data_IF_346299916379
#
_entry.id   IF_346299916379
#
_cell.length_a   1.000
_cell.length_b   1.000
_cell.length_c   1.000
_cell.angle_alpha   90.00
_cell.angle_beta   90.00
_cell.angle_gamma   90.00
#
_symmetry.space_group_name_H-M   'P 1'
#
loop_
_entity.id
_entity.type
_entity.pdbx_description
1 polymer ?
#
# COMPACT_ATOMS: atom_id res chain seq x y z
N UNK A 1 19.81 -24.12 32.20
CA UNK A 1 20.50 -23.13 31.88
C UNK A 1 19.65 -22.06 31.46
N UNK A 2 19.20 -20.45 31.86
CA UNK A 2 18.56 -19.54 31.38
C UNK A 2 18.18 -18.92 30.07
N UNK A 3 16.63 -18.94 29.55
CA UNK A 3 16.51 -18.64 28.15
C UNK A 3 16.89 -16.99 27.83
N UNK A 4 17.37 -16.78 28.71
CA UNK A 4 17.94 -14.87 28.37
C UNK A 4 18.59 -14.68 27.82
N UNK A 5 19.41 -15.60 26.51
CA UNK A 5 20.30 -15.46 25.63
C UNK A 5 19.19 -15.06 24.25
N UNK A 6 17.15 -15.26 24.68
CA UNK A 6 16.41 -15.26 23.37
C UNK A 6 16.29 -13.42 23.59
N UNK A 7 15.67 -12.82 24.87
CA UNK A 7 15.50 -11.41 24.48
C UNK A 7 16.60 -10.66 23.83
N UNK A 8 17.98 -10.82 23.79
CA UNK A 8 18.76 -10.39 22.69
C UNK A 8 18.65 -10.42 21.21
N UNK A 9 17.88 -11.70 21.07
CA UNK A 9 17.73 -11.31 19.49
C UNK A 9 16.71 -10.07 19.52
N UNK A 10 16.92 -9.84 17.99
CA UNK A 10 16.11 -8.58 17.92
C UNK A 10 14.09 -9.01 17.18
N UNK A 11 14.31 -10.44 17.26
CA UNK A 11 13.21 -10.67 16.65
C UNK A 11 11.86 -11.49 17.56
N UNK A 12 13.07 -11.53 19.07
CA UNK A 12 11.93 -11.80 20.04
C UNK A 12 11.14 -11.28 20.56
N UNK A 13 9.80 -11.32 21.06
CA UNK A 13 8.99 -10.72 21.46
C UNK A 13 9.05 -9.93 22.88
N UNK A 14 10.14 -10.35 24.18
CA UNK A 14 10.43 -10.28 25.11
C UNK A 14 11.51 -9.26 24.75
N UNK A 15 12.25 -8.51 23.76
CA UNK A 15 12.81 -7.60 23.87
C UNK A 15 12.33 -6.22 24.06
N UNK A 16 12.86 -5.16 24.43
CA UNK A 16 12.06 -3.87 24.91
C UNK A 16 11.72 -3.37 23.74
N UNK A 17 12.85 -3.06 22.67
CA UNK A 17 12.32 -2.81 21.25
C UNK A 17 11.00 -3.23 20.98
N UNK A 18 10.86 -4.56 21.03
CA UNK A 18 9.66 -5.09 20.00
C UNK A 18 8.29 -5.13 21.18
N UNK A 19 8.47 -5.03 22.35
CA UNK A 19 7.60 -4.50 23.02
C UNK A 19 6.75 -3.36 23.26
N UNK A 20 7.59 -2.24 23.06
CA UNK A 20 7.82 -0.79 22.71
C UNK A 20 7.04 -0.92 21.44
N UNK A 21 7.43 -1.42 20.68
CA UNK A 21 6.81 -1.45 19.09
C UNK A 21 5.12 -1.55 19.10
N UNK A 22 4.89 -2.85 19.63
CA UNK A 22 3.86 -3.53 19.97
C UNK A 22 2.62 -2.50 20.57
N UNK A 23 3.42 -1.77 21.87
CA UNK A 23 2.80 -0.99 22.68
C UNK A 23 2.27 0.73 22.06
N UNK A 24 3.37 0.88 21.25
CA UNK A 24 2.74 2.00 20.00
C UNK A 24 1.70 1.53 18.92
N UNK A 25 1.80 0.22 18.54
CA UNK A 25 1.21 -0.26 17.55
C UNK A 25 -0.36 -0.57 18.38
N UNK A 26 -0.68 -1.07 19.40
CA UNK A 26 -1.62 -0.79 20.11
C UNK A 26 -2.02 0.43 20.75
N UNK A 27 -1.41 1.39 21.04
CA UNK A 27 -2.10 3.14 21.34
C UNK A 27 -2.49 3.26 20.24
N UNK A 28 -2.10 3.40 18.63
CA UNK A 28 -2.45 3.47 17.41
C UNK A 28 -3.83 3.11 17.45
N UNK A 29 -3.94 1.60 17.36
CA UNK A 29 -4.81 0.98 17.29
C UNK A 29 -6.37 1.41 18.23
N UNK A 30 -6.03 1.73 19.55
CA UNK A 30 -6.92 1.68 20.37
C UNK A 30 -7.34 3.23 19.95
N UNK A 31 -6.75 4.39 19.84
CA UNK A 31 -6.97 5.90 18.86
C UNK A 31 -7.71 5.51 17.73
N UNK A 32 -7.62 4.57 16.74
CA UNK A 32 -8.11 4.16 15.91
C UNK A 32 -9.63 3.63 16.02
N UNK A 33 -9.61 2.87 16.83
CA UNK A 33 -10.87 2.22 17.11
C UNK A 33 -11.91 3.21 18.20
N UNK A 34 -11.39 4.23 18.91
CA UNK A 34 -12.16 5.36 19.19
C UNK A 34 -12.59 5.98 18.46
N UNK A 35 -12.08 6.78 17.53
CA UNK A 35 -12.44 7.18 16.54
C UNK A 35 -13.45 6.42 15.33
N UNK A 36 -13.39 5.51 15.41
CA UNK A 36 -14.53 4.23 14.20
C UNK A 36 -15.54 3.99 15.41
N UNK A 37 -15.64 4.42 16.52
CA UNK A 37 -17.04 4.34 17.92
C UNK A 37 -17.65 5.61 17.65
N UNK A 38 -16.71 6.46 17.54
CA UNK A 38 -17.34 7.59 17.73
C UNK A 38 -18.04 7.59 16.09
N UNK A 39 -18.03 7.32 14.84
CA UNK A 39 -17.98 7.51 14.01
C UNK A 39 -19.77 6.48 13.66
N UNK A 40 -19.28 5.38 13.87
CA UNK A 40 -20.12 4.37 14.13
C UNK A 40 -21.67 4.89 15.22
N UNK A 41 -21.46 5.83 16.22
CA UNK A 41 -22.10 6.39 16.89
C UNK A 41 -23.28 7.61 15.72
N UNK A 42 -22.37 8.59 15.34
CA UNK A 42 -23.00 9.43 14.36
C UNK A 42 -23.74 8.99 13.44
N UNK A 43 -23.14 7.26 13.01
CA UNK A 43 -24.16 7.07 11.75
C UNK A 43 -25.50 6.66 12.61
N UNK A 44 -25.43 6.03 13.55
CA UNK A 44 -26.79 5.62 14.15
C UNK A 44 -27.45 6.48 14.78
N UNK A 45 -27.23 7.98 15.29
CA UNK A 45 -27.25 8.82 15.55
C UNK A 45 -28.48 9.08 13.92
N UNK A 46 -27.83 9.79 13.12
CA UNK A 46 -27.85 10.16 11.67
C UNK A 46 -29.31 8.87 11.26
N UNK A 47 -28.97 7.79 11.69
CA UNK A 47 -30.25 6.47 11.26
C UNK A 47 -30.99 6.95 12.21
N UNK A 48 -31.45 6.77 13.36
CA UNK A 48 -32.25 7.65 14.14
C UNK A 48 -33.31 8.66 13.73
N UNK A 49 -32.63 9.72 13.75
CA UNK A 49 -33.16 10.76 12.85
C UNK A 49 -33.50 10.61 11.82
N UNK A 50 -33.16 9.53 10.78
CA UNK A 50 -34.25 9.65 9.53
C UNK A 50 -35.09 8.55 9.42
N UNK A 51 -35.07 7.73 10.62
CA UNK A 51 -36.56 6.84 10.50
C UNK A 51 -37.50 7.69 11.68
N UNK A 52 -36.82 8.82 12.34
CA UNK A 52 -38.07 9.53 12.93
C UNK A 52 -38.83 10.59 12.00
N UNK A 53 -37.62 10.87 10.93
CA UNK A 53 -38.53 12.06 9.73
C UNK A 53 -39.72 10.65 8.73
N UNK A 54 -38.89 9.72 8.85
CA UNK A 54 -39.54 9.09 8.33
C UNK A 54 -40.97 8.85 8.39
N UNK A 55 -41.23 8.37 9.96
CA UNK A 55 -42.63 8.25 10.90
C UNK A 55 -43.10 9.31 11.10
N UNK A 56 -42.53 10.88 10.75
CA UNK A 56 -43.54 11.87 11.00
C UNK A 56 -43.74 12.03 9.75
N UNK A 57 -43.52 11.69 8.48
CA UNK A 57 -43.70 11.97 7.11
C UNK A 57 -45.00 11.00 6.91
N UNK A 58 -44.58 9.77 7.26
CA UNK A 58 -45.82 8.82 7.19
C UNK A 58 -47.08 9.04 7.58
N UNK A 59 -46.80 10.11 8.76
CA UNK A 59 -47.90 10.62 9.76
C UNK A 59 -48.94 12.02 8.86
N UNK A 60 -48.22 12.03 7.56
CA UNK A 60 -48.62 13.20 6.90
C UNK A 60 -47.72 14.55 6.95
N UNK A 61 -46.66 14.62 7.83
CA UNK A 61 -46.03 15.90 7.65
C UNK A 61 -45.22 16.47 6.54
N UNK A 62 -46.02 16.70 5.45
CA UNK A 62 -45.16 17.29 4.60
C UNK A 62 -43.50 17.84 4.55
N UNK A 63 -43.42 18.92 5.28
CA UNK A 63 -42.34 19.19 5.51
C UNK A 63 -41.11 18.81 6.04
N UNK A 64 -41.55 17.09 6.55
CA UNK A 64 -40.30 15.80 6.89
C UNK A 64 -40.78 15.21 5.73
N UNK A 65 -41.57 15.07 4.69
CA UNK A 65 -41.50 14.20 3.71
C UNK A 65 -40.03 14.58 2.54
N UNK A 66 -40.23 15.48 2.09
CA UNK A 66 -39.34 16.56 1.38
C UNK A 66 -37.33 16.62 2.37
N UNK A 67 -36.93 15.65 1.32
CA UNK A 67 -35.57 14.80 1.66
C UNK A 67 -34.69 16.83 1.78
N UNK A 68 -34.91 17.12 2.53
CA UNK A 68 -34.06 18.50 1.94
C UNK A 68 -32.55 18.32 2.35
N UNK A 69 -31.60 18.48 1.33
CA UNK A 69 -30.20 18.77 1.39
C UNK A 69 -29.92 19.52 2.79
N UNK A 70 -29.64 18.94 3.92
CA UNK A 70 -29.65 19.45 5.19
C UNK A 70 -28.22 19.81 5.48
N UNK A 71 -27.49 18.71 5.04
CA UNK A 71 -25.97 18.82 4.57
C UNK A 71 -25.02 20.15 3.44
N UNK A 72 -26.17 20.83 2.98
CA UNK A 72 -25.85 21.79 2.29
C UNK A 72 -26.24 23.26 2.37
N UNK A 73 -27.24 22.85 3.76
CA UNK A 73 -27.72 24.33 4.35
C UNK A 73 -26.92 24.70 5.25
N UNK A 74 -26.80 23.56 6.73
CA UNK A 74 -25.65 23.44 7.62
C UNK A 74 -24.58 24.04 7.22
N UNK A 75 -24.23 24.66 6.09
CA UNK A 75 -22.53 25.31 6.24
C UNK A 75 -22.52 26.76 7.71
N UNK A 76 -21.50 27.13 7.25
CA UNK A 76 -20.86 28.30 8.43
C UNK A 76 -22.15 29.64 7.99
N UNK A 77 -22.38 29.57 7.45
CA UNK A 77 -23.87 30.38 6.48
C UNK A 77 -25.29 29.92 7.72
N UNK A 78 -25.64 29.19 7.97
CA UNK A 78 -26.63 28.65 8.69
C UNK A 78 -26.30 28.66 10.46
N UNK A 79 -25.18 28.96 10.76
CA UNK A 79 -24.42 29.42 12.06
C UNK A 79 -25.30 30.94 12.39
N UNK A 80 -25.33 31.76 11.15
CA UNK A 80 -24.81 32.75 11.31
C UNK A 80 -26.66 33.12 11.05
N UNK A 81 -27.47 32.34 10.29
CA UNK A 81 -28.92 32.36 10.23
C UNK A 81 -29.53 31.97 11.81
N UNK A 82 -29.08 30.84 12.56
CA UNK A 82 -29.10 30.71 13.99
C UNK A 82 -28.90 31.65 14.98
N UNK A 83 -27.51 32.73 14.80
CA UNK A 83 -27.86 33.70 15.81
C UNK A 83 -28.31 35.08 15.02
N UNK A 84 -28.92 35.31 14.24
CA UNK A 84 -29.72 35.88 13.43
C UNK A 84 -31.12 36.08 14.00
N UNK A 85 -31.66 34.65 13.83
CA UNK A 85 -33.06 34.45 14.47
C UNK A 85 -33.23 34.61 15.82
N UNK A 86 -32.09 34.04 16.69
CA UNK A 86 -31.93 34.38 18.09
C UNK A 86 -32.21 35.24 18.44
N UNK A 87 -31.17 36.53 17.80
CA UNK A 87 -31.54 38.08 17.75
C UNK A 87 -32.75 38.56 17.86
N UNK A 88 -33.32 38.07 16.66
CA UNK A 88 -34.99 38.62 16.26
C UNK A 88 -35.45 38.20 17.47
N UNK A 89 -35.63 37.02 17.62
CA UNK A 89 -36.02 36.33 18.93
C UNK A 89 -35.69 37.19 20.53
N UNK A 90 -34.80 38.47 20.34
CA UNK A 90 -34.41 39.20 21.42
C UNK A 90 -33.62 38.92 22.33
N UNK A 91 -32.50 38.11 22.03
CA UNK A 91 -31.50 37.80 22.54
C UNK A 91 -30.11 38.30 22.58
N UNK A 92 -29.52 38.45 23.14
CA UNK A 92 -28.31 40.11 23.21
C UNK A 92 -27.26 39.27 22.36
N UNK A 93 -27.40 39.98 21.21
CA UNK A 93 -25.96 39.72 20.47
C UNK A 93 -24.67 39.92 21.01
N UNK A 94 -24.67 38.92 21.20
CA UNK A 94 -23.11 38.78 21.42
C UNK A 94 -21.90 38.68 20.74
N UNK A 95 -21.78 39.97 20.29
CA UNK A 95 -20.18 39.80 19.07
C UNK A 95 -19.05 39.78 19.09
N UNK A 96 -18.68 38.06 19.56
CA UNK A 96 -17.55 37.30 19.40
C UNK A 96 -16.40 37.53 18.26
N UNK A 97 -16.90 37.22 16.97
CA UNK A 97 -16.71 36.70 15.63
C UNK A 97 -16.10 38.10 15.05
N UNK A 98 -16.66 39.41 15.23
CA UNK A 98 -15.97 40.63 14.29
C UNK A 98 -14.80 41.10 14.58
N UNK A 99 -13.73 40.14 15.47
CA UNK A 99 -12.11 40.98 16.22
C UNK A 99 -11.55 40.57 15.26
N UNK A 100 -11.55 39.29 14.04
CA UNK A 100 -10.42 39.14 13.26
C UNK A 100 -10.72 40.11 11.89
N UNK A 101 -11.57 40.12 11.55
CA UNK A 101 -11.84 40.86 10.32
C UNK A 101 -11.66 42.48 10.10
N UNK A 102 -11.21 43.18 10.81
CA UNK A 102 -10.88 44.87 10.61
C UNK A 102 -9.28 44.58 10.39
N UNK A 103 -9.19 44.61 9.02
CA UNK A 103 -7.90 45.54 8.71
C UNK A 103 -8.47 46.67 7.83
N UNK A 104 -7.79 47.81 8.07
CA UNK A 104 -8.10 49.12 7.31
C UNK A 104 -8.14 48.45 5.76
N UNK A 105 -9.41 49.24 5.57
CA UNK A 105 -9.56 49.27 4.06
C UNK A 105 -10.45 51.01 4.04
N UNK A 106 -9.81 51.77 3.53
CA UNK A 106 -10.15 53.12 3.35
C UNK A 106 -11.34 53.35 2.35
N UNK A 107 -12.53 54.34 3.44
CA UNK A 107 -13.63 54.49 2.52
C UNK A 107 -13.88 55.62 1.93
N UNK A 108 -12.66 55.85 0.93
CA UNK A 108 -12.73 57.07 -0.07
C UNK A 108 -12.58 56.60 -1.56
N UNK A 109 -12.50 55.86 -1.99
CA UNK A 109 -12.67 55.39 -3.43
C UNK A 109 -13.77 54.18 -3.96
N UNK A 110 -14.99 54.41 -3.67
CA UNK A 110 -16.26 53.34 -4.23
C UNK A 110 -17.29 54.63 -4.20
N UNK A 111 -17.63 55.68 -4.76
CA UNK A 111 -18.96 56.77 -5.37
C UNK A 111 -18.76 56.30 -6.49
N UNK A 112 -18.95 54.84 -6.77
CA UNK A 112 -19.74 54.58 -8.18
C UNK A 112 -20.52 53.36 -8.07
N UNK A 113 -21.40 53.15 -6.78
CA UNK A 113 -22.46 52.10 -6.04
C UNK A 113 -23.44 52.30 -5.78
N UNK A 114 -24.12 53.36 -6.16
CA UNK A 114 -24.87 53.87 -5.32
C UNK A 114 -26.14 53.60 -5.83
N UNK A 115 -26.28 52.95 -6.33
CA UNK A 115 -27.63 52.72 -7.86
C UNK A 115 -27.53 51.15 -8.28
N UNK A 116 -27.33 49.94 -7.81
CA UNK A 116 -27.02 48.46 -8.35
C UNK A 116 -28.13 47.67 -7.64
N UNK A 117 -29.08 48.07 -7.05
CA UNK A 117 -29.61 47.11 -6.18
C UNK A 117 -31.36 47.38 -6.81
N UNK A 118 -31.22 47.87 -8.24
CA UNK A 118 -32.81 48.09 -8.60
C UNK A 118 -32.58 47.72 -10.24
N UNK A 119 -31.81 46.84 -11.28
CA UNK A 119 -31.68 46.42 -12.44
C UNK A 119 -31.07 44.85 -12.36
N UNK A 120 -33.01 44.29 -12.11
CA UNK A 120 -33.39 42.66 -12.43
C UNK A 120 -33.22 42.78 -13.75
N UNK A 121 -31.91 42.52 -14.50
CA UNK A 121 -31.36 41.77 -15.44
C UNK A 121 -30.19 41.72 -15.90
N UNK A 122 -29.74 40.96 -15.05
CA UNK A 122 -28.37 40.36 -15.54
C UNK A 122 -28.43 39.34 -17.33
N UNK A 123 -28.12 39.57 -18.14
CA UNK A 123 -27.66 39.17 -19.44
C UNK A 123 -27.17 37.69 -19.03
N UNK A 124 -27.35 36.28 -19.65
CA UNK A 124 -27.30 35.03 -19.38
C UNK A 124 -25.57 35.07 -19.25
N UNK A 125 -25.17 35.75 -20.12
CA UNK A 125 -23.37 35.72 -20.55
C UNK A 125 -22.74 36.21 -19.09
N UNK A 126 -23.46 37.45 -18.27
CA UNK A 126 -22.93 37.54 -17.10
C UNK A 126 -23.63 36.78 -15.98
N UNK A 127 -24.40 35.99 -16.00
CA UNK A 127 -24.51 34.96 -15.13
C UNK A 127 -23.72 33.99 -14.84
N UNK A 128 -23.31 33.05 -16.35
CA UNK A 128 -22.38 32.16 -16.27
C UNK A 128 -21.11 32.28 -16.26
N UNK A 129 -20.75 33.85 -15.71
CA UNK A 129 -19.12 34.31 -15.69
C UNK A 129 -19.39 34.28 -13.80
N UNK A 130 -20.63 34.67 -13.62
CA UNK A 130 -20.48 35.17 -12.48
C UNK A 130 -20.97 33.88 -11.41
N UNK A 131 -21.43 32.74 -11.85
CA UNK A 131 -21.65 31.40 -11.49
C UNK A 131 -20.26 30.47 -11.56
N UNK A 132 -19.13 30.99 -12.25
CA UNK A 132 -17.91 30.11 -12.69
C UNK A 132 -17.08 30.61 -11.79
N UNK A 133 -16.97 31.90 -11.59
CA UNK A 133 -15.80 33.24 -10.60
C UNK A 133 -16.56 32.58 -9.18
N UNK A 134 -17.78 32.99 -8.78
CA UNK A 134 -18.42 32.67 -7.55
C UNK A 134 -18.83 30.83 -7.14
N UNK A 135 -18.25 30.03 -7.74
CA UNK A 135 -17.76 28.70 -7.22
C UNK A 135 -17.30 28.71 -5.82
N UNK A 136 -17.38 28.08 -5.03
CA UNK A 136 -16.29 28.02 -3.65
C UNK A 136 -14.85 27.71 -4.28
N UNK A 137 -14.97 26.40 -5.11
CA UNK A 137 -14.13 25.84 -5.46
C UNK A 137 -13.02 26.91 -6.21
N UNK A 138 -13.64 27.32 -7.04
CA UNK A 138 -12.68 28.74 -7.60
C UNK A 138 -12.29 29.63 -6.77
N UNK A 139 -12.92 29.89 -6.28
CA UNK A 139 -12.41 30.71 -4.94
C UNK A 139 -11.26 30.34 -4.06
N UNK A 140 -11.73 29.07 -3.73
CA UNK A 140 -10.33 28.37 -3.01
C UNK A 140 -9.01 28.45 -3.79
N UNK A 141 -9.05 28.25 -5.42
CA UNK A 141 -8.03 27.98 -6.05
C UNK A 141 -7.49 29.27 -6.30
N UNK A 142 -8.46 30.23 -6.48
CA UNK A 142 -7.74 31.70 -6.57
C UNK A 142 -7.19 32.15 -5.45
N UNK A 143 -7.78 31.90 -4.36
CA UNK A 143 -6.58 32.60 -3.01
C UNK A 143 -5.02 31.79 -2.99
N UNK A 144 -5.50 30.32 -3.18
CA UNK A 144 -3.91 29.87 -3.26
C UNK A 144 -3.20 29.72 -4.65
N UNK A 145 -3.35 30.84 -5.35
CA UNK A 145 -2.46 31.44 -6.67
C UNK A 145 -2.15 32.15 -5.58
N UNK A 146 -3.08 33.50 -5.58
CA UNK A 146 -2.77 34.32 -4.78
C UNK A 146 -1.63 34.38 -3.36
N UNK A 147 -1.86 33.13 -2.38
CA UNK A 147 -1.23 32.84 -1.55
C UNK A 147 0.26 32.89 -2.33
N UNK A 148 0.55 31.51 -2.90
CA UNK A 148 1.75 31.27 -3.55
C UNK A 148 2.76 32.12 -4.11
N UNK A 149 1.87 33.43 -4.96
CA UNK A 149 2.09 34.43 -5.23
C UNK A 149 2.91 35.63 -4.79
N UNK A 150 2.17 35.69 -3.42
CA UNK A 150 2.44 35.92 -2.15
C UNK A 150 3.91 35.90 -1.23
N UNK A 151 3.68 34.57 -2.00
CA UNK A 151 5.21 34.04 -1.67
C UNK A 151 6.44 33.82 -2.25
N UNK A 152 5.89 33.66 -3.62
CA UNK A 152 6.93 34.33 -4.47
C UNK A 152 7.48 35.76 -4.74
N UNK A 153 6.41 36.50 -4.44
CA UNK A 153 6.61 37.79 -4.73
C UNK A 153 7.70 38.57 -2.83
N UNK A 154 7.75 37.50 -2.49
CA UNK A 154 8.21 37.39 -1.01
C UNK A 154 9.84 37.36 -1.13
N UNK A 155 11.13 38.35 -1.24
CA UNK A 155 12.35 37.76 -1.73
C UNK A 155 12.71 37.10 -0.53
N UNK A 156 12.59 37.16 0.83
CA UNK A 156 12.83 36.43 2.14
C UNK A 156 11.87 35.63 2.14
N UNK A 157 10.98 35.31 2.62
CA UNK A 157 10.38 33.83 2.01
C UNK A 157 10.84 32.94 1.42
N UNK A 158 11.27 33.20 -0.21
CA UNK A 158 11.85 32.51 -1.62
C UNK A 158 13.33 32.55 -0.90
N UNK A 159 13.97 33.33 -0.41
CA UNK A 159 15.37 32.91 0.04
C UNK A 159 15.06 31.60 0.72
N UNK A 160 14.53 32.07 1.98
CA UNK A 160 14.17 30.59 2.83
C UNK A 160 13.71 29.31 2.27
N UNK A 161 13.01 29.41 1.97
CA UNK A 161 12.17 28.58 0.51
C UNK A 161 13.45 27.34 -0.07
N UNK A 162 14.50 28.69 -1.00
CA UNK A 162 15.64 28.18 -1.69
C UNK A 162 16.65 27.40 -0.71
N UNK A 163 17.00 28.05 0.18
CA UNK A 163 17.77 27.64 1.22
C UNK A 163 17.59 26.15 2.03
N UNK A 164 16.14 26.20 2.28
CA UNK A 164 15.74 25.16 3.05
C UNK A 164 15.88 23.83 1.29
N UNK A 165 15.76 24.24 0.54
CA UNK A 165 15.64 23.02 -0.38
C UNK A 165 16.95 22.56 -0.55
N UNK A 166 17.87 23.55 -0.70
CA UNK A 166 19.31 22.60 -0.83
C UNK A 166 20.32 22.42 0.09
N UNK A 167 19.48 22.70 1.53
CA UNK A 167 19.86 21.70 2.64
C UNK A 167 19.25 20.20 2.49
N UNK A 168 18.15 20.07 1.77
CA UNK A 168 17.38 18.78 1.96
C UNK A 168 18.31 18.21 0.92
N UNK A 169 18.62 18.74 -0.06
CA UNK A 169 19.56 17.84 -1.30
C UNK A 169 20.96 17.70 -1.01
N UNK A 170 21.91 18.25 0.13
CA UNK A 170 22.99 18.01 0.46
C UNK A 170 22.79 16.77 1.30
N UNK A 171 21.76 16.71 2.57
CA UNK A 171 21.14 15.78 3.41
C UNK A 171 20.79 14.74 2.68
N UNK A 172 19.97 14.70 1.26
CA UNK A 172 20.11 13.40 0.41
C UNK A 172 21.59 12.80 -0.07
N UNK A 173 22.16 13.75 -0.59
CA UNK A 173 23.58 13.67 -0.97
C UNK A 173 24.82 12.54 -0.08
N UNK A 174 24.16 13.47 1.31
CA UNK A 174 25.13 12.48 2.36
C UNK A 174 24.61 11.52 2.85
N UNK A 175 23.57 11.06 3.08
CA UNK A 175 22.85 9.92 3.47
C UNK A 175 23.46 9.03 1.83
N UNK A 176 23.19 9.37 0.94
CA UNK A 176 23.76 8.33 -0.51
C UNK A 176 25.17 8.10 -0.27
N UNK A 177 25.63 9.34 0.27
CA UNK A 177 27.36 8.82 0.41
C UNK A 177 27.69 7.77 1.52
N UNK A 178 27.26 8.16 2.78
CA UNK A 178 27.08 7.39 3.85
C UNK A 178 26.93 6.03 4.02
N UNK A 179 25.50 5.71 2.66
CA UNK A 179 25.00 4.26 2.34
C UNK A 179 25.91 3.24 1.86
N UNK A 180 26.50 4.22 0.56
CA UNK A 180 28.07 3.73 -0.14
C UNK A 180 28.82 3.26 0.94
N UNK A 181 29.36 4.63 1.51
CA UNK A 181 30.63 3.96 2.50
C UNK A 181 30.54 2.57 3.39
N UNK A 182 29.25 2.93 4.45
CA UNK A 182 28.67 1.26 4.97
C UNK A 182 28.62 0.50 4.34
N UNK A 183 28.23 0.53 2.70
CA UNK A 183 28.36 -1.18 1.82
C UNK A 183 29.82 -1.55 1.64
N UNK A 184 30.76 -0.37 1.87
CA UNK A 184 31.93 -0.71 0.94
C UNK A 184 32.68 -1.25 2.33
N UNK A 185 32.21 -0.45 3.32
CA UNK A 185 33.03 -1.15 5.30
C UNK A 185 32.93 -2.64 5.51
N UNK A 186 30.97 -3.38 4.76
CA UNK A 186 30.53 -4.20 5.03
C UNK A 186 31.18 -5.46 4.56
N UNK A 187 31.50 -5.10 3.25
CA UNK A 187 32.19 -6.04 1.81
C UNK A 187 33.76 -6.41 2.24
N UNK A 188 34.02 -4.84 3.18
CA UNK A 188 35.56 -5.13 3.41
C UNK A 188 35.53 -6.05 4.68
N UNK A 189 34.74 -5.90 5.87
CA UNK A 189 34.55 -6.58 6.70
C UNK A 189 34.58 -8.07 6.41
N UNK A 190 33.52 -8.54 5.62
CA UNK A 190 33.51 -10.13 5.26
C UNK A 190 35.07 -10.17 4.57
N UNK A 191 35.69 -10.01 3.51
CA UNK A 191 36.81 -10.04 2.77
C UNK A 191 37.47 -10.49 3.95
N UNK A 192 37.39 -9.79 5.30
CA UNK A 192 38.73 -9.94 6.05
C UNK A 192 38.39 -11.13 7.13
N UNK A 193 37.42 -11.34 7.47
CA UNK A 193 36.48 -12.08 7.92
C UNK A 193 36.68 -14.14 7.30
N UNK A 194 36.84 -13.39 6.06
CA UNK A 194 37.03 -14.93 4.90
C UNK A 194 38.42 -15.27 4.85
N UNK A 195 39.52 -13.96 4.50
CA UNK A 195 40.56 -14.18 5.23
C UNK A 195 41.27 -15.16 6.62
N UNK A 196 40.10 -14.54 7.45
CA UNK A 196 40.71 -14.74 8.84
C UNK A 196 40.39 -16.57 9.07
N UNK A 197 39.11 -16.65 8.11
CA UNK A 197 38.67 -18.21 8.10
C UNK A 197 39.26 -19.16 7.44
N UNK A 198 40.06 -19.01 6.05
CA UNK A 198 41.26 -19.05 5.60
C UNK A 198 42.21 -19.64 6.22
N UNK A 199 43.00 -18.67 6.50
CA UNK A 199 44.23 -18.68 8.19
C UNK A 199 44.13 -20.09 8.95
N UNK A 200 42.82 -19.80 9.74
CA UNK A 200 42.26 -20.74 10.58
C UNK A 200 42.71 -22.42 10.15
N UNK A 201 42.18 -22.73 8.62
CA UNK A 201 41.79 -23.72 7.93
C UNK A 201 43.71 -24.57 7.54
N UNK A 202 44.50 -23.47 7.44
CA UNK A 202 45.45 -23.44 7.22
C UNK A 202 46.60 -24.15 8.38
N UNK A 203 45.65 -23.67 9.65
CA UNK A 203 46.67 -24.13 10.77
C UNK A 203 45.77 -25.46 11.63
N UNK A 204 45.39 -25.76 10.84
CA UNK A 204 44.83 -27.17 11.12
C UNK A 204 45.05 -28.97 10.41
N UNK A 205 45.93 -28.98 9.52
CA UNK A 205 46.47 -29.79 8.80
C UNK A 205 48.37 -29.94 8.69
N UNK A 206 48.53 -30.03 10.10
CA UNK A 206 49.94 -30.90 10.06
C UNK A 206 50.14 -31.69 10.39
N UNK A 207 49.34 -32.90 9.10
CA UNK A 207 50.00 -34.31 8.79
C UNK A 207 49.78 -34.10 7.89
N UNK A 208 50.65 -35.07 6.92
CA UNK A 208 51.14 -35.81 5.58
C UNK A 208 50.98 -35.02 4.13
N UNK A 209 52.19 -34.91 3.80
CA UNK A 209 52.97 -34.70 2.10
C UNK A 209 52.93 -34.09 1.19
N UNK A 210 54.32 -34.03 0.86
CA UNK A 210 54.37 -32.77 -0.59
C UNK A 210 54.13 -33.49 -1.70
N UNK A 211 53.90 -32.76 -2.46
CA UNK A 211 53.97 -32.43 -4.13
C UNK A 211 54.04 -31.02 -4.87
N UNK A 212 55.24 -30.94 -5.10
CA UNK A 212 55.72 -29.15 -5.55
C UNK A 212 54.98 -28.91 -7.27
N UNK A 213 54.93 -27.88 -7.41
CA UNK A 213 55.28 -27.44 -8.89
C UNK A 213 54.29 -25.82 -9.18
N UNK A 214 54.89 -25.05 -9.43
CA UNK A 214 54.98 -23.79 -10.44
C UNK A 214 53.42 -23.92 -10.68
N UNK A 215 52.80 -21.99 -10.30
CA UNK A 215 53.57 -20.51 -10.48
C UNK A 215 53.11 -20.26 -11.67
N UNK A 216 52.44 -19.82 -12.13
CA UNK A 216 52.17 -18.41 -12.93
C UNK A 216 50.77 -17.57 -13.09
N UNK A 217 51.31 -16.25 -12.45
CA UNK A 217 50.05 -15.06 -12.15
C UNK A 217 49.57 -15.06 -13.14
N UNK A 218 48.30 -14.51 -13.42
CA UNK A 218 47.77 -13.46 -13.70
C UNK A 218 46.07 -13.20 -13.65
N UNK A 219 46.43 -11.77 -13.43
CA UNK A 219 44.45 -11.34 -12.85
C UNK A 219 43.90 -11.34 -14.36
N UNK A 220 43.03 -11.88 -14.66
CA UNK A 220 41.35 -10.98 -14.98
C UNK A 220 40.68 -11.34 -14.53
N UNK A 221 39.96 -10.14 -14.40
CA UNK A 221 38.80 -9.67 -13.67
C UNK A 221 37.42 -9.92 -14.77
N UNK A 222 36.43 -11.16 -14.19
CA UNK A 222 35.32 -11.64 -15.53
C UNK A 222 34.24 -11.26 -14.16
N UNK A 223 33.24 -10.48 -14.70
CA UNK A 223 31.84 -9.60 -14.17
C UNK A 223 31.08 -11.04 -14.03
N UNK A 224 30.98 -11.60 -13.57
CA UNK A 224 29.35 -12.42 -13.07
C UNK A 224 28.66 -11.17 -12.96
N UNK A 225 28.10 -10.85 -13.69
CA UNK A 225 26.82 -10.08 -14.09
C UNK A 225 25.26 -11.54 -12.91
N UNK A 226 24.68 -10.82 -12.03
CA UNK A 226 23.73 -11.13 -11.48
C UNK A 226 22.60 -11.10 -13.24
N UNK A 227 21.70 -12.22 -12.87
CA UNK A 227 20.81 -12.18 -13.45
C UNK A 227 19.76 -12.90 -12.97
N UNK A 228 18.59 -12.37 -12.94
CA UNK A 228 17.60 -13.40 -12.55
C UNK A 228 17.60 -14.43 -10.94
N UNK A 229 16.74 -14.00 -10.28
CA UNK A 229 15.57 -14.56 -9.67
C UNK A 229 14.56 -13.58 -9.66
N UNK A 230 13.19 -13.36 -10.18
CA UNK A 230 11.96 -13.30 -10.08
C UNK A 230 11.14 -14.04 -8.66
N UNK A 231 11.44 -13.18 -7.37
CA UNK A 231 10.50 -14.11 -6.14
C UNK A 231 8.93 -13.01 -6.35
N UNK A 232 8.50 -13.92 -7.34
CA UNK A 232 7.01 -13.67 -7.52
C UNK A 232 6.24 -14.67 -6.25
N UNK A 233 5.71 -13.66 -5.61
CA UNK A 233 4.26 -14.05 -4.53
C UNK A 233 4.32 -15.61 -4.11
N UNK A 234 4.71 -16.12 -2.77
CA UNK A 234 4.29 -17.00 -2.21
C UNK A 234 3.01 -17.09 -1.74
N UNK A 235 2.21 -18.02 -2.66
CA UNK A 235 1.16 -18.60 -2.22
C UNK A 235 0.86 -19.89 -1.70
N UNK A 236 0.73 -20.42 -0.40
CA UNK A 236 0.42 -21.93 -0.46
C UNK A 236 0.19 -23.03 -1.00
N UNK A 237 0.53 -23.71 -0.83
CA UNK A 237 0.01 -25.08 -1.04
C UNK A 237 0.51 -26.31 -0.20
N UNK A 238 -0.12 -26.51 0.79
CA UNK A 238 0.03 -28.19 1.68
C UNK A 238 -0.09 -29.18 0.44
N UNK A 239 0.78 -30.12 1.05
CA UNK A 239 0.94 -31.62 1.25
C UNK A 239 0.00 -32.37 0.24
N UNK A 240 0.77 -33.21 -0.64
CA UNK A 240 -0.05 -34.36 -1.18
C UNK A 240 0.76 -36.02 -1.10
N UNK A 241 0.67 -36.60 -0.64
CA UNK A 241 1.38 -38.02 -0.49
C UNK A 241 0.59 -39.07 -1.69
N UNK A 242 1.96 -40.27 -2.45
CA UNK A 242 1.59 -41.02 -2.90
C UNK A 242 0.87 -40.97 -4.21
N UNK A 243 0.81 -41.82 -5.75
CA UNK A 243 1.30 -43.28 -5.67
C UNK A 243 2.19 -43.46 -6.96
N UNK A 244 3.43 -44.39 -6.75
CA UNK A 244 3.63 -44.83 -8.28
C UNK A 244 3.45 -44.80 -9.56
N UNK A 245 4.19 -44.07 -10.31
CA UNK A 245 4.10 -44.37 -11.90
C UNK A 245 5.29 -44.97 -12.33
N UNK A 246 5.38 -46.15 -12.63
CA UNK A 246 6.37 -46.93 -13.37
C UNK A 246 6.79 -46.10 -14.56
N UNK A 247 7.76 -45.57 -14.64
CA UNK A 247 8.43 -45.31 -16.00
C UNK A 247 9.42 -45.89 -16.18
N UNK A 248 9.80 -46.92 -17.22
CA UNK A 248 10.83 -47.85 -17.16
C UNK A 248 12.26 -46.97 -17.88
N UNK A 249 12.78 -46.38 -16.95
CA UNK A 249 14.37 -45.81 -17.02
C UNK A 249 15.36 -46.80 -17.74
N UNK A 250 15.11 -46.89 -19.04
CA UNK A 250 16.49 -47.71 -19.60
C UNK A 250 17.67 -47.12 -19.21
N UNK A 251 18.05 -47.19 -18.48
CA UNK A 251 19.67 -46.61 -17.79
C UNK A 251 20.92 -47.31 -18.62
N UNK A 252 21.37 -46.87 -19.77
CA UNK A 252 22.43 -46.80 -20.66
C UNK A 252 23.83 -47.21 -19.14
N UNK A 253 24.45 -48.28 -19.22
CA UNK A 253 25.84 -48.26 -18.11
C UNK A 253 26.45 -46.87 -18.21
N UNK A 254 26.20 -46.56 -17.11
CA UNK A 254 27.52 -45.45 -16.80
C UNK A 254 29.41 -46.32 -17.22
N UNK A 255 29.59 -46.02 -17.97
CA UNK A 255 30.92 -46.17 -18.06
C UNK A 255 32.04 -45.80 -17.00
N UNK A 256 32.23 -46.92 -16.03
CA UNK A 256 33.01 -46.61 -15.19
C UNK A 256 34.54 -46.47 -15.30
N UNK A 257 34.85 -45.86 -16.04
CA UNK A 257 36.42 -45.85 -16.03
C UNK A 257 36.62 -43.96 -16.22
N UNK A 258 35.57 -43.31 -16.81
CA UNK A 258 36.16 -41.87 -16.69
C UNK A 258 36.07 -40.66 -15.24
N UNK A 259 37.68 -41.08 -14.83
CA UNK A 259 37.48 -39.92 -13.24
C UNK A 259 36.93 -38.62 -13.29
N UNK A 260 36.13 -38.43 -12.88
CA UNK A 260 35.75 -37.17 -12.82
C UNK A 260 34.30 -36.84 -14.13
N UNK A 261 33.65 -37.24 -14.46
CA UNK A 261 32.18 -37.17 -15.75
C UNK A 261 32.84 -36.41 -16.73
N UNK A 262 34.11 -36.41 -17.64
CA UNK A 262 34.36 -35.81 -18.83
C UNK A 262 34.05 -36.74 -19.56
N UNK A 263 32.90 -36.62 -20.48
CA UNK A 263 32.43 -37.36 -21.48
C UNK A 263 33.82 -37.35 -22.48
N UNK A 264 34.39 -39.17 -22.41
CA UNK A 264 34.84 -38.94 -23.87
C UNK A 264 34.94 -38.43 -24.96
N UNK A 265 35.71 -38.16 -25.81
CA UNK A 265 35.55 -37.15 -26.93
C UNK A 265 35.05 -37.76 -28.14
N UNK A 266 34.55 -39.36 -28.02
CA UNK A 266 33.72 -40.30 -28.71
C UNK A 266 32.40 -39.82 -28.80
N UNK A 267 31.50 -39.28 -27.46
CA UNK A 267 30.42 -39.21 -27.30
C UNK A 267 30.31 -37.89 -27.40
N UNK A 268 30.91 -36.61 -27.57
CA UNK A 268 30.22 -35.43 -27.50
C UNK A 268 29.69 -35.19 -29.07
N UNK A 269 28.48 -34.68 -29.00
CA UNK A 269 27.43 -34.01 -30.29
C UNK A 269 27.76 -32.61 -30.28
N UNK A 270 28.66 -32.69 -31.35
CA UNK A 270 29.04 -30.78 -31.35
C UNK A 270 27.02 -29.70 -31.54
N UNK A 271 27.42 -28.92 -31.20
CA UNK A 271 26.54 -28.19 -31.17
C UNK A 271 26.42 -27.47 -32.77
N UNK A 272 25.79 -27.67 -32.98
CA UNK A 272 25.63 -27.01 -34.76
C UNK A 272 25.70 -25.55 -35.08
N UNK A 273 24.83 -25.13 -33.99
CA UNK A 273 24.58 -23.45 -33.42
C UNK A 273 25.58 -23.15 -33.15
N UNK A 274 26.98 -23.23 -32.66
CA UNK A 274 28.12 -22.03 -32.35
C UNK A 274 28.77 -21.76 -33.09
N UNK A 275 29.35 -20.48 -33.08
CA UNK A 275 29.79 -20.05 -34.22
C UNK A 275 31.54 -20.18 -33.56
N UNK A 276 31.98 -20.94 -34.38
CA UNK A 276 33.25 -21.16 -33.80
C UNK A 276 34.41 -20.32 -34.73
N UNK A 277 33.98 -19.39 -35.63
CA UNK A 277 35.20 -18.82 -36.58
C UNK A 277 35.27 -17.63 -35.70
N UNK A 278 34.34 -16.74 -35.01
CA UNK A 278 34.35 -15.67 -34.51
C UNK A 278 34.61 -16.24 -32.70
N UNK A 279 35.81 -14.73 -31.94
CA UNK A 279 35.97 -14.78 -30.79
C UNK A 279 35.45 -14.45 -30.12
N UNK A 280 33.82 -13.53 -30.97
CA UNK A 280 33.20 -12.56 -30.92
C UNK A 280 31.48 -13.49 -30.10
N UNK A 281 30.54 -12.24 -29.38
CA UNK A 281 29.66 -13.37 -29.12
C UNK A 281 28.93 -13.54 -30.64
N UNK A 282 27.92 -14.53 -30.70
CA UNK A 282 27.62 -15.61 -31.70
C UNK A 282 26.59 -14.51 -32.84
N UNK A 283 27.57 -13.92 -33.99
CA UNK A 283 26.36 -12.96 -34.56
C UNK A 283 25.10 -13.23 -34.56
N UNK A 284 24.80 -14.20 -34.82
CA UNK A 284 22.71 -14.49 -35.01
C UNK A 284 22.17 -14.41 -33.63
N UNK A 285 22.68 -14.19 -32.43
CA UNK A 285 22.48 -14.03 -31.36
C UNK A 285 22.43 -12.35 -30.94
N UNK A 286 23.46 -11.80 -31.59
CA UNK A 286 23.68 -10.54 -31.42
C UNK A 286 22.04 -9.71 -32.47
N UNK A 287 22.52 -10.45 -33.50
CA UNK A 287 20.89 -10.10 -34.23
C UNK A 287 19.82 -9.71 -33.76
N UNK A 288 19.79 -11.41 -33.35
CA UNK A 288 19.04 -11.63 -32.55
C UNK A 288 18.12 -10.29 -31.12
N UNK A 289 18.70 -9.86 -30.75
CA UNK A 289 19.28 -9.15 -30.01
C UNK A 289 18.64 -7.60 -30.00
N UNK A 290 19.45 -7.21 -31.04
CA UNK A 290 19.32 -5.77 -31.57
C UNK A 290 17.62 -5.43 -32.53
N UNK A 291 17.27 -6.42 -33.00
CA UNK A 291 15.49 -7.08 -33.11
C UNK A 291 15.14 -6.52 -32.15
N UNK A 292 14.92 -7.32 -30.88
CA UNK A 292 13.75 -7.55 -29.80
C UNK A 292 14.30 -6.22 -29.00
N UNK A 293 15.53 -5.57 -29.15
CA UNK A 293 15.66 -3.70 -28.85
C UNK A 293 14.69 -2.74 -29.70
N UNK A 294 14.52 -3.10 -31.20
CA UNK A 294 13.94 -2.63 -31.80
C UNK A 294 12.12 -2.55 -31.95
N UNK A 295 11.98 -3.87 -31.70
CA UNK A 295 9.99 -3.73 -31.42
C UNK A 295 10.29 -3.77 -29.54
N UNK A 296 10.99 -3.44 -28.86
CA UNK A 296 10.65 -2.96 -27.65
C UNK A 296 10.90 -1.26 -27.52
N UNK A 297 11.40 -0.62 -28.35
CA UNK A 297 11.55 0.96 -28.25
C UNK A 297 10.33 1.13 -29.12
N UNK A 298 10.00 0.54 -30.46
CA UNK A 298 8.73 0.33 -31.63
C UNK A 298 7.45 0.69 -30.45
N UNK A 299 7.35 -0.25 -29.35
CA UNK A 299 6.34 -0.77 -28.20
C UNK A 299 5.98 0.30 -26.81
N UNK A 300 7.26 0.77 -26.46
CA UNK A 300 7.73 2.09 -26.36
C UNK A 300 7.36 3.59 -26.75
N UNK A 301 7.75 3.88 -27.89
CA UNK A 301 7.24 4.91 -28.79
C UNK A 301 5.31 4.75 -29.09
N UNK A 302 5.14 3.45 -28.88
CA UNK A 302 3.56 3.10 -28.92
C UNK A 302 3.07 3.87 -27.90
N UNK A 303 3.50 3.49 -26.88
CA UNK A 303 3.41 3.95 -25.38
C UNK A 303 3.44 5.02 -25.10
N UNK A 304 3.91 6.00 -25.78
CA UNK A 304 4.93 7.30 -25.17
C UNK A 304 4.05 8.25 -26.41
N UNK A 305 3.49 7.77 -27.27
CA UNK A 305 2.96 8.40 -28.40
C UNK A 305 1.67 9.06 -28.32
N UNK A 306 1.01 8.04 -27.26
CA UNK A 306 -0.79 8.71 -26.59
C UNK A 306 -0.11 9.72 -25.57
N UNK A 307 1.04 10.46 -25.40
CA UNK A 307 0.99 11.65 -24.87
C UNK A 307 1.63 12.45 -25.18
N UNK A 308 1.77 12.53 -26.08
CA UNK A 308 2.61 13.70 -27.31
C UNK A 308 2.16 14.17 -28.53
N UNK A 309 0.58 13.62 -28.47
CA UNK A 309 0.09 14.28 -29.87
C UNK A 309 -0.83 15.19 -29.35
N UNK A 310 -1.20 15.75 -27.93
CA UNK A 310 -2.45 16.62 -27.52
C UNK A 310 -1.37 18.36 -27.65
N UNK A 311 -0.96 18.68 -29.07
CA UNK A 311 -0.60 19.80 -29.34
C UNK A 311 -0.93 19.65 -30.77
N UNK A 312 -1.90 19.30 -31.62
CA UNK A 312 -2.65 20.17 -32.42
C UNK A 312 -4.47 19.54 -32.24
N UNK A 313 -5.40 19.68 -31.56
CA UNK A 313 -6.18 19.49 -31.47
C UNK A 313 -7.61 19.52 -32.64
N UNK A 314 -7.12 18.40 -33.57
CA UNK A 314 -8.18 18.32 -34.53
C UNK A 314 -9.59 18.25 -33.40
N UNK A 315 -10.43 18.78 -33.39
CA UNK A 315 -11.90 19.02 -32.96
C UNK A 315 -12.66 17.67 -33.66
N UNK A 316 -12.60 16.50 -32.82
CA UNK A 316 -13.75 15.56 -33.61
C UNK A 316 -14.48 15.85 -33.63
N UNK A 317 -15.14 15.42 -35.00
CA UNK A 317 -16.70 15.13 -35.25
C UNK A 317 -17.62 14.81 -33.84
N UNK A 318 -18.90 15.45 -34.43
CA UNK A 318 -19.84 15.02 -32.87
C UNK A 318 -20.16 13.20 -33.44
N UNK A 319 -20.18 13.03 -34.60
CA UNK A 319 -19.89 11.72 -34.71
C UNK A 319 -18.98 10.72 -33.92
N UNK A 320 -17.82 11.29 -33.91
CA UNK A 320 -16.86 10.36 -34.13
C UNK A 320 -16.69 10.51 -32.18
N UNK A 321 -17.05 11.83 -31.68
CA UNK A 321 -17.42 11.38 -30.59
C UNK A 321 -18.04 10.47 -29.60
N UNK A 322 -19.57 10.73 -30.36
CA UNK A 322 -20.45 9.26 -30.04
C UNK A 322 -19.81 8.06 -30.58
N UNK A 323 -19.26 7.80 -31.69
CA UNK A 323 -18.41 6.29 -31.36
C UNK A 323 -17.66 6.19 -30.60
N UNK A 324 -16.73 6.99 -30.04
CA UNK A 324 -15.82 6.95 -29.14
C UNK A 324 -16.28 6.63 -27.40
N UNK A 325 -17.61 7.16 -27.32
CA UNK A 325 -18.51 7.33 -26.16
C UNK A 325 -18.97 6.12 -25.96
N UNK A 326 -19.80 5.18 -27.25
CA UNK A 326 -20.43 3.60 -27.30
C UNK A 326 -18.98 2.99 -27.13
N UNK A 327 -17.98 3.02 -27.44
CA UNK A 327 -16.65 2.17 -27.62
C UNK A 327 -16.38 2.33 -26.09
N UNK A 328 -16.10 3.12 -25.53
CA UNK A 328 -15.62 3.49 -23.91
C UNK A 328 -17.25 2.95 -23.43
N UNK A 329 -17.85 2.62 -23.71
CA UNK A 329 -19.14 1.53 -23.11
C UNK A 329 -18.90 0.87 -22.97
N UNK A 330 -18.96 0.12 -24.22
CA UNK A 330 -18.96 -1.36 -24.58
C UNK A 330 -17.45 -1.99 -24.30
N UNK A 331 -16.26 -1.09 -23.77
CA UNK A 331 -15.13 -1.59 -23.24
C UNK A 331 -15.18 -2.05 -21.83
N UNK A 332 -16.09 -0.43 -21.06
CA UNK A 332 -16.65 -0.49 -19.52
C UNK A 332 -17.09 -2.13 -19.47
N UNK A 333 -18.53 -2.29 -20.22
CA UNK A 333 -19.00 -3.45 -20.17
C UNK A 333 -17.93 -4.98 -20.33
N UNK A 334 -17.25 -4.98 -21.08
CA UNK A 334 -16.51 -5.85 -21.08
C UNK A 334 -15.34 -5.99 -19.96
N UNK A 335 -14.58 -4.79 -19.24
CA UNK A 335 -14.25 -4.95 -17.83
C UNK A 335 -14.75 -5.81 -17.42
N UNK A 336 -15.99 -4.83 -17.02
CA UNK A 336 -17.20 -5.58 -16.01
C UNK A 336 -17.61 -6.94 -16.01
N UNK A 337 -17.97 -7.08 -17.03
CA UNK A 337 -17.75 -8.94 -17.19
C UNK A 337 -16.70 -9.67 -17.04
N UNK A 338 -15.90 -9.24 -17.28
CA UNK A 338 -14.17 -9.75 -16.93
C UNK A 338 -14.36 -9.76 -15.29
N UNK A 339 -14.56 -8.34 -14.52
CA UNK A 339 -14.20 -9.42 -13.36
C UNK A 339 -15.54 -9.61 -12.37
N UNK A 340 -16.67 -9.71 -12.82
CA UNK A 340 -17.69 -10.69 -12.57
C UNK A 340 -17.46 -12.12 -13.08
N UNK A 341 -16.58 -12.28 -14.13
CA UNK A 341 -16.55 -13.79 -14.40
C UNK A 341 -15.08 -14.15 -13.61
N UNK A 342 -14.20 -13.27 -13.19
CA UNK A 342 -13.20 -13.62 -12.27
C UNK A 342 -13.68 -14.00 -11.27
N UNK A 343 -15.41 -13.10 -10.34
CA UNK A 343 -15.67 -13.13 -9.14
C UNK A 343 -16.19 -14.35 -9.01
N UNK A 344 -16.96 -15.11 -10.04
CA UNK A 344 -17.85 -16.19 -9.52
C UNK A 344 -16.49 -17.08 -9.97
N UNK A 345 -16.13 -17.14 -10.63
CA UNK A 345 -14.31 -18.55 -10.73
C UNK A 345 -14.01 -18.78 -8.93
N UNK A 346 -13.56 -17.27 -8.60
CA UNK A 346 -12.99 -17.26 -7.24
C UNK A 346 -14.12 -17.54 -5.84
N UNK A 347 -15.34 -17.73 -6.20
CA UNK A 347 -16.42 -18.18 -5.01
C UNK A 347 -16.46 -19.48 -5.27
N UNK A 348 -16.61 -19.74 -6.48
CA UNK A 348 -16.65 -21.33 -6.57
C UNK A 348 -15.72 -21.78 -6.28
N UNK A 349 -14.30 -21.58 -6.40
CA UNK A 349 -12.89 -21.51 -6.13
C UNK A 349 -12.69 -22.25 -3.94
N UNK A 350 -13.68 -21.13 -3.50
CA UNK A 350 -13.86 -20.85 -1.75
C UNK A 350 -15.14 -21.49 -1.91
N UNK A 351 -16.04 -21.50 -2.67
CA UNK A 351 -17.18 -22.82 -1.88
C UNK A 351 -16.62 -24.39 -2.10
N UNK A 352 -15.81 -24.59 -3.16
CA UNK A 352 -15.25 -26.19 -3.11
C UNK A 352 -13.81 -26.03 -1.98
N UNK A 353 -13.08 -25.44 -1.80
CA UNK A 353 -11.94 -25.22 -0.71
C UNK A 353 -13.08 -25.79 0.84
N UNK A 354 -14.20 -24.64 0.94
CA UNK A 354 -15.42 -24.69 2.37
C UNK A 354 -16.02 -26.77 2.63
N UNK A 355 -16.43 -26.59 1.15
CA UNK A 355 -17.16 -28.45 1.29
C UNK A 355 -15.76 -29.34 1.15
N UNK A 356 -14.90 -29.06 0.99
CA UNK A 356 -13.48 -30.05 0.81
C UNK A 356 -13.04 -29.95 2.55
N UNK A 357 -13.46 -28.65 3.17
CA UNK A 357 -12.72 -28.69 4.48
C UNK A 357 -14.04 -29.55 5.42
N UNK A 358 -15.17 -28.42 5.29
CA UNK A 358 -16.41 -29.48 5.84
C UNK A 358 -16.46 -31.15 5.83
N UNK A 359 -16.17 -31.68 4.88
CA UNK A 359 -15.90 -33.03 4.56
C UNK A 359 -15.02 -34.01 5.53
N UNK A 360 -13.94 -32.82 5.57
CA UNK A 360 -12.69 -33.33 6.00
C UNK A 360 -12.52 -33.94 7.37
N UNK A 361 -13.65 -33.22 7.98
CA UNK A 361 -13.55 -33.50 9.77
C UNK A 361 -15.33 -32.59 9.97
N UNK A 362 -15.83 -33.60 9.81
CA UNK A 362 -17.45 -33.09 10.69
C UNK A 362 -17.05 -33.02 12.00
N UNK A 363 -16.66 -33.95 12.85
CA UNK A 363 -16.80 -33.35 14.27
C UNK A 363 -16.44 -32.21 14.69
N UNK A 364 -14.85 -31.85 13.82
CA UNK A 364 -14.28 -30.96 14.74
C UNK A 364 -15.18 -29.63 14.78
N UNK A 365 -15.80 -29.80 13.55
CA UNK A 365 -16.64 -28.30 13.51
C UNK A 365 -17.60 -28.38 14.30
N UNK A 366 -18.71 -29.33 14.45
CA UNK A 366 -19.72 -29.68 15.48
C UNK A 366 -19.20 -29.47 16.50
N UNK A 367 -17.79 -30.08 17.21
CA UNK A 367 -17.72 -30.11 18.87
C UNK A 367 -17.31 -28.75 19.03
N UNK A 368 -16.27 -27.85 18.05
CA UNK A 368 -16.18 -26.50 18.21
C UNK A 368 -17.69 -25.45 18.46
N UNK A 369 -18.58 -25.87 17.32
CA UNK A 369 -19.86 -25.09 17.71
C UNK A 369 -20.66 -25.26 18.55
N UNK A 370 -20.62 -26.59 19.55
CA UNK A 370 -20.81 -27.00 20.55
C UNK A 370 -20.32 -26.35 21.63
N UNK A 371 -19.49 -26.16 21.99
CA UNK A 371 -18.02 -25.68 23.08
C UNK A 371 -18.49 -24.31 22.61
N UNK A 372 -18.04 -23.16 21.76
CA UNK A 372 -19.06 -22.30 21.40
C UNK A 372 -20.16 -21.44 21.61
N UNK A 373 -20.85 -22.45 20.86
CA UNK A 373 -22.46 -22.34 21.12
C UNK A 373 -23.12 -23.05 21.48
N UNK A 374 -23.11 -22.79 23.23
CA UNK A 374 -24.12 -23.95 23.98
C UNK A 374 -26.00 -24.31 23.36
N UNK A 375 -25.34 -25.22 22.99
CA UNK A 375 -26.70 -26.22 22.08
C UNK A 375 -26.96 -27.09 23.49
N UNK A 376 -27.09 -26.40 24.41
CA UNK A 376 -27.62 -27.64 25.66
C UNK A 376 -27.55 -26.47 26.83
N UNK A 377 -28.85 -25.57 27.30
CA UNK A 377 -29.11 -25.53 28.92
C UNK A 377 -28.38 -25.07 29.51
N UNK A 378 -26.82 -25.09 29.55
CA UNK A 378 -25.84 -24.61 30.44
C UNK A 378 -24.71 -23.20 30.46
N UNK A 379 -25.55 -22.57 31.08
CA UNK A 379 -25.49 -20.99 31.15
C UNK A 379 -24.15 -20.96 31.51
N UNK A 380 -22.99 -20.25 31.07
CA UNK A 380 -21.71 -19.50 31.39
C UNK A 380 -21.86 -19.71 32.74
N UNK A 381 -22.76 -19.24 33.46
CA UNK A 381 -22.48 -18.78 35.48
C UNK A 381 -22.61 -20.68 36.01
N UNK A 382 -22.70 -21.56 35.32
CA UNK A 382 -22.68 -22.83 35.68
C UNK A 382 -21.55 -23.67 35.63
N UNK A 383 -20.85 -23.31 34.58
CA UNK A 383 -19.16 -23.74 34.62
C UNK A 383 -18.38 -22.81 35.45
N UNK A 384 -18.58 -21.47 35.75
CA UNK A 384 -17.97 -20.52 36.72
C UNK A 384 -18.26 -21.40 38.38
N UNK A 385 -19.21 -21.74 38.26
CA UNK A 385 -19.77 -22.23 39.64
C UNK A 385 -18.86 -23.39 40.00
N UNK A 386 -19.20 -24.24 39.22
CA UNK A 386 -18.10 -25.90 39.09
C UNK A 386 -16.69 -25.44 39.31
N UNK A 387 -16.04 -24.70 38.56
CA UNK A 387 -14.78 -24.08 38.69
C UNK A 387 -13.99 -23.40 39.88
N UNK A 388 -15.11 -22.64 40.72
CA UNK A 388 -14.38 -22.27 41.76
C UNK A 388 -14.26 -22.97 42.82
N UNK A 389 -14.60 -24.09 42.84
CA UNK A 389 -13.85 -25.09 43.97
C UNK A 389 -12.32 -25.55 43.65
N UNK A 390 -12.28 -25.33 42.42
CA UNK A 390 -10.57 -25.32 42.04
C UNK A 390 -9.67 -24.01 42.48
N UNK A 391 -10.27 -22.83 42.18
CA UNK A 391 -9.66 -21.64 42.72
C UNK A 391 -9.68 -21.43 44.24
N UNK A 392 -10.47 -21.86 44.85
CA UNK A 392 -10.20 -21.85 46.23
C UNK A 392 -9.23 -22.57 47.09
N UNK A 393 -9.05 -24.32 46.31
CA UNK A 393 -7.91 -25.13 46.82
C UNK A 393 -6.82 -24.63 46.78
N UNK A 394 -6.35 -23.37 45.98
CA UNK A 394 -4.79 -22.88 45.75
C UNK A 394 -5.09 -21.42 46.66
N UNK A 395 -5.72 -20.99 47.25
CA UNK A 395 -5.36 -19.37 47.95
C UNK A 395 -5.04 -20.07 49.18
N UNK A 396 -5.27 -21.12 50.06
CA UNK A 396 -4.83 -21.58 51.08
C UNK A 396 -3.27 -21.79 51.14
N UNK A 397 -2.38 -21.34 50.64
CA UNK A 397 -0.74 -21.40 50.71
C UNK A 397 0.09 -20.87 51.65
N UNK A 398 -0.81 -20.11 52.31
CA UNK A 398 -0.57 -18.86 53.94
C UNK A 398 0.63 -19.91 54.84
N UNK A 399 1.35 -20.78 54.17
CA UNK A 399 2.49 -21.45 55.29
C UNK A 399 4.01 -21.96 55.35
N UNK A 400 4.01 -20.94 54.13
CA UNK A 400 5.38 -20.84 53.02
C UNK A 400 6.65 -19.93 53.68
N UNK A 401 6.62 -19.43 55.18
CA UNK A 401 7.67 -18.92 55.65
C UNK A 401 7.50 -19.07 57.67
N UNK A 402 7.50 -20.22 57.46
CA UNK A 402 8.45 -20.86 59.15
C UNK A 402 9.62 -21.69 58.89
N UNK A 403 10.96 -21.65 58.91
CA UNK A 403 12.05 -22.16 59.54
C UNK A 403 12.63 -23.04 58.38
#
# INVERSE_FOLDING_TARGET
MSLAFLSKKSWHTANLRNVEKVWIAEQKHAAEEKKVAELRKNIEEERQLQELRQLQAAQGNKAAAVERLDWMYEGPSAAREKTAEEYLLGKEYKGGDEKAAKGDVDLSATTKYGSLALTKSALPANDAFQRLNEDPMMLIRKRQQAAREQVLKNPVKMKKIKDQVERLKEDKKARKKAKKAAKKEKKQARKEEKRRLKKKRKHGEDDSDASDLSGDEDEEKADYRRSKHHRGQGRDRERGRSPSRSYKSRRKPLDTEGKYGLISKAGAVESKDVDKTSLGPNAKYVAKAREAKRLEEEERRRKLGKTSSHRESRALTDEEKQRMAQQMVEDAKQRDEYIAKRASRKKDELDKREHEATSSNPEFLRELHSAAYLDGESNMGDRLRRNAHYIQRKADSSNFLSK
#
